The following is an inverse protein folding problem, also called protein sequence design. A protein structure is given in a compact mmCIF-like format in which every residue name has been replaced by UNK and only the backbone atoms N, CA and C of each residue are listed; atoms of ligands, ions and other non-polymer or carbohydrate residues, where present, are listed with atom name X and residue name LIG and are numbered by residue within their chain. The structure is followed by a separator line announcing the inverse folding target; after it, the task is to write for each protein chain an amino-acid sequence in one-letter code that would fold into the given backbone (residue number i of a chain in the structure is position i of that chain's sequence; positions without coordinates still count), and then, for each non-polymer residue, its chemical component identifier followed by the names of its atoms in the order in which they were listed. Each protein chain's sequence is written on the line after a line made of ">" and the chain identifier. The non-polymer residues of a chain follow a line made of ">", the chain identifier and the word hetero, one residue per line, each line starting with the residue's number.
data_IF_691746059971
#
_entry.id   IF_691746059971
#
_cell.length_a   1.000
_cell.length_b   1.000
_cell.length_c   1.000
_cell.angle_alpha   90.00
_cell.angle_beta   90.00
_cell.angle_gamma   90.00
#
_symmetry.space_group_name_H-M   'P 1'
#
loop_
_entity.id
_entity.type
_entity.pdbx_description
1 polymer ?
#
# COMPACT_ATOMS: atom_id res chain seq x y z
N UNK A 1 2.61 15.63 -5.45
CA UNK A 1 2.46 14.87 -4.16
C UNK A 1 3.83 14.99 -3.25
N UNK A 2 3.50 14.91 -1.73
CA UNK A 2 4.67 15.12 -1.08
C UNK A 2 4.41 13.99 0.14
N UNK A 3 5.58 14.11 0.82
CA UNK A 3 5.96 13.30 2.41
C UNK A 3 4.71 14.57 3.36
N UNK A 4 4.00 13.79 4.19
CA UNK A 4 3.28 14.81 4.58
C UNK A 4 4.05 14.80 6.29
N UNK A 5 4.30 13.88 6.68
CA UNK A 5 5.23 13.74 7.97
C UNK A 5 6.38 13.38 8.29
N UNK A 6 7.28 12.62 9.46
CA UNK A 6 8.24 11.99 9.77
C UNK A 6 9.37 12.83 9.03
N UNK A 7 10.53 11.92 9.22
CA UNK A 7 11.74 12.49 8.93
C UNK A 7 12.65 12.78 7.19
N UNK A 8 11.52 12.57 6.54
CA UNK A 8 10.82 13.38 5.07
C UNK A 8 9.96 13.98 4.36
N UNK A 9 9.36 14.65 5.78
CA UNK A 9 8.21 15.91 5.75
C UNK A 9 8.57 16.71 4.60
N UNK A 10 7.68 16.82 3.80
CA UNK A 10 8.00 18.02 2.47
C UNK A 10 8.27 17.86 1.25
N UNK A 11 8.88 17.00 1.19
CA UNK A 11 9.35 16.47 0.09
C UNK A 11 8.70 15.80 -1.08
N UNK A 12 9.03 16.50 -1.75
CA UNK A 12 8.07 16.29 -3.23
C UNK A 12 8.53 15.19 -4.03
N UNK A 13 7.75 14.42 -4.11
CA UNK A 13 8.01 13.17 -4.67
C UNK A 13 7.72 13.40 -6.44
N UNK A 14 8.57 12.43 -6.79
CA UNK A 14 8.68 12.38 -8.73
C UNK A 14 7.03 11.69 -8.53
N UNK A 15 6.60 11.88 -10.00
CA UNK A 15 5.11 11.35 -10.81
C UNK A 15 5.53 11.16 -12.26
N UNK A 16 4.69 10.07 -12.76
CA UNK A 16 4.75 10.13 -14.16
C UNK A 16 4.32 11.47 -14.84
N UNK A 17 5.10 11.46 -16.09
CA UNK A 17 4.95 12.71 -16.66
C UNK A 17 3.25 13.03 -17.39
N UNK A 18 2.81 11.39 -17.44
CA UNK A 18 1.29 11.93 -18.22
C UNK A 18 0.62 11.58 -16.85
N UNK A 19 -0.38 12.83 -16.99
CA UNK A 19 -1.29 12.99 -16.03
C UNK A 19 -2.72 12.27 -15.64
N UNK A 20 -3.08 10.49 -16.29
CA UNK A 20 -4.28 10.16 -16.02
C UNK A 20 -4.05 9.29 -14.66
N UNK A 21 -2.61 9.36 -14.25
CA UNK A 21 -2.85 9.40 -12.59
C UNK A 21 -3.07 10.50 -11.77
N UNK A 22 -4.26 10.09 -11.25
CA UNK A 22 -5.31 10.95 -9.91
C UNK A 22 -4.45 10.87 -8.62
N UNK A 23 -3.85 11.23 -8.31
CA UNK A 23 -2.96 11.45 -7.33
C UNK A 23 -3.79 11.83 -5.95
N UNK A 24 -3.54 9.89 -4.91
CA UNK A 24 -4.39 10.42 -4.11
C UNK A 24 -3.77 11.55 -3.12
N UNK A 25 -4.80 12.39 -2.72
CA UNK A 25 -4.80 14.24 -2.37
C UNK A 25 -4.41 13.96 -1.35
N UNK A 26 -3.28 15.22 -0.78
CA UNK A 26 -2.80 15.55 0.45
C UNK A 26 -3.76 15.35 1.74
N UNK A 27 -5.01 15.87 1.43
CA UNK A 27 -6.08 15.28 2.55
C UNK A 27 -6.30 13.87 2.49
N UNK A 28 -6.60 13.13 1.46
CA UNK A 28 -6.95 11.25 1.77
C UNK A 28 -6.19 10.83 2.35
N UNK A 29 -4.57 11.49 1.74
CA UNK A 29 -3.47 10.57 2.62
C UNK A 29 -3.19 10.69 3.92
N UNK A 30 -3.21 12.17 4.32
CA UNK A 30 -3.70 12.25 5.79
C UNK A 30 -4.80 11.61 6.65
N UNK A 31 -5.43 11.95 5.93
CA UNK A 31 -6.78 11.15 6.44
C UNK A 31 -6.64 9.64 6.87
N UNK A 32 -5.89 9.33 5.81
CA UNK A 32 -5.20 7.41 5.57
C UNK A 32 -4.56 7.06 7.00
N UNK A 33 -3.50 8.24 6.72
CA UNK A 33 -2.57 7.70 7.55
C UNK A 33 -2.55 8.31 9.48
N UNK A 34 -3.86 9.17 9.64
CA UNK A 34 -4.68 9.37 11.18
C UNK A 34 -5.08 8.17 11.39
N UNK A 35 -5.55 7.53 10.63
CA UNK A 35 -6.32 5.75 10.82
C UNK A 35 -5.69 4.61 10.86
N UNK A 36 -3.81 4.68 10.18
CA UNK A 36 -3.05 3.67 10.06
C UNK A 36 -2.15 4.25 11.44
N UNK A 37 -1.77 4.85 11.78
CA UNK A 37 -0.45 5.37 12.12
C UNK A 37 -0.17 4.18 13.54
N UNK A 38 -0.99 4.08 14.11
CA UNK A 38 -0.99 2.95 15.28
C UNK A 38 -0.32 1.79 14.91
N UNK A 39 -0.39 1.09 13.38
CA UNK A 39 0.57 0.23 12.68
C UNK A 39 1.85 0.38 12.04
N UNK A 40 2.38 1.71 11.92
CA UNK A 40 3.27 2.02 11.29
C UNK A 40 4.43 1.84 12.12
N UNK A 41 5.14 2.33 13.24
CA UNK A 41 6.28 2.51 14.01
C UNK A 41 6.53 1.07 14.25
N UNK A 42 7.71 0.80 13.45
CA UNK A 42 8.66 -0.25 13.79
C UNK A 42 8.15 -1.58 12.90
N UNK A 43 7.18 -1.17 11.90
CA UNK A 43 6.75 -2.39 11.32
C UNK A 43 6.89 -2.72 10.06
N UNK A 44 6.56 -4.09 9.49
CA UNK A 44 7.02 -4.12 8.26
C UNK A 44 5.36 -3.66 7.10
N UNK A 45 5.55 -3.64 5.90
CA UNK A 45 4.86 -2.31 5.10
C UNK A 45 5.01 -3.53 3.78
N UNK A 46 4.19 -3.78 2.88
CA UNK A 46 4.11 -3.48 1.41
C UNK A 46 2.96 -3.21 0.56
N UNK A 47 3.67 -2.33 -0.12
CA UNK A 47 3.30 -1.76 -0.93
C UNK A 47 2.66 -2.38 -2.67
N UNK A 48 1.89 -2.96 -2.49
CA UNK A 48 1.31 -4.56 -3.65
C UNK A 48 1.41 -3.64 -4.80
N UNK A 49 0.90 -2.01 -5.07
CA UNK A 49 0.80 -1.71 -6.48
C UNK A 49 1.16 -0.51 -6.51
N UNK A 50 3.02 0.23 -6.34
CA UNK A 50 3.41 1.30 -5.20
C UNK A 50 2.96 2.52 -6.34
N UNK A 51 2.83 2.08 -7.75
CA UNK A 51 3.15 3.51 -8.54
C UNK A 51 4.27 4.75 -8.66
N UNK A 52 4.43 5.24 -7.51
CA UNK A 52 5.03 6.52 -7.28
C UNK A 52 5.83 5.91 -6.02
N UNK A 53 5.55 4.90 -5.27
CA UNK A 53 5.60 4.49 -3.75
C UNK A 53 5.38 5.53 -2.87
N UNK A 54 4.37 6.79 -3.01
CA UNK A 54 4.05 7.40 -1.93
C UNK A 54 3.70 7.19 -0.60
N UNK A 55 3.00 5.57 -1.03
CA UNK A 55 2.08 5.03 0.63
C UNK A 55 3.03 4.74 1.63
N UNK A 56 3.92 3.80 0.77
CA UNK A 56 5.43 3.10 1.54
C UNK A 56 6.03 4.02 2.12
N UNK A 57 6.62 5.26 1.25
CA UNK A 57 7.62 6.22 1.60
C UNK A 57 7.00 6.90 2.83
N UNK A 58 5.64 7.51 2.69
CA UNK A 58 5.34 8.06 3.91
C UNK A 58 5.52 6.86 5.07
N UNK A 59 4.80 5.64 5.24
CA UNK A 59 5.13 4.66 6.34
C UNK A 59 6.89 4.72 6.48
N UNK A 60 7.81 4.85 6.23
CA UNK A 60 9.54 4.79 6.20
C UNK A 60 9.70 5.90 6.61
N UNK A 61 9.07 7.22 6.45
CA UNK A 61 9.35 8.55 6.85
C UNK A 61 8.82 9.00 8.44
N UNK A 62 7.33 7.83 8.53
CA UNK A 62 6.79 7.58 9.76
C UNK A 62 7.71 6.75 10.91
N UNK A 63 8.68 6.34 10.22
CA UNK A 63 9.22 5.36 11.65
C UNK A 63 8.90 3.89 11.03
N UNK A 64 8.21 3.27 9.60
CA UNK A 64 8.51 2.20 9.52
C UNK A 64 9.82 1.28 9.63
N UNK A 65 9.98 -0.22 9.52
CA UNK A 65 10.74 -0.50 9.78
C UNK A 65 11.55 -1.03 8.34
N UNK A 66 10.47 -1.56 7.53
CA UNK A 66 10.72 -2.22 6.23
C UNK A 66 9.58 -1.57 5.59
N UNK A 67 9.69 -1.41 3.98
CA UNK A 67 9.07 -1.12 3.28
C UNK A 67 9.09 -1.94 1.67
N UNK A 68 8.11 -2.77 1.22
CA UNK A 68 8.87 -3.92 0.51
C UNK A 68 7.43 -3.20 -0.90
N UNK A 69 8.29 -2.62 -2.28
CA UNK A 69 7.43 -1.55 -2.58
C UNK A 69 7.17 -3.32 -4.19
N UNK A 70 5.83 -2.90 -4.47
CA UNK A 70 5.84 -4.02 -5.72
C UNK A 70 5.08 -3.27 -6.80
N UNK A 71 5.49 -3.19 -8.44
CA UNK A 71 4.80 -2.51 -9.25
C UNK A 71 5.40 -3.36 -10.97
N UNK A 72 4.74 -3.91 -11.47
CA UNK A 72 4.50 -4.81 -12.58
C UNK A 72 5.46 -3.41 -14.24
N UNK A 73 5.25 -2.47 -13.62
CA UNK A 73 5.30 -1.58 -14.52
C UNK A 73 6.95 -1.00 -14.15
N UNK A 74 7.35 -1.28 -15.86
CA UNK A 74 9.55 -0.57 -15.52
C UNK A 74 9.36 0.74 -14.93
N UNK A 75 8.37 1.36 -15.62
CA UNK A 75 8.40 2.83 -15.35
C UNK A 75 8.10 3.39 -14.11
N UNK A 76 6.86 2.97 -13.88
CA UNK A 76 6.72 2.97 -12.06
C UNK A 76 8.06 2.55 -11.02
N UNK A 77 8.19 1.66 -11.17
CA UNK A 77 9.56 1.47 -10.56
C UNK A 77 10.56 1.95 -10.40
N UNK A 78 11.01 2.17 -12.07
CA UNK A 78 11.76 3.71 -11.55
C UNK A 78 11.75 5.22 -11.23
N UNK A 79 10.49 5.08 -11.08
CA UNK A 79 10.04 6.47 -10.19
C UNK A 79 10.40 5.86 -8.83
N UNK A 80 9.80 5.16 -8.76
CA UNK A 80 9.64 4.20 -7.03
C UNK A 80 11.23 4.31 -6.68
N UNK A 81 12.55 4.23 -7.35
CA UNK A 81 13.52 3.71 -7.08
C UNK A 81 13.92 5.56 -6.71
N UNK A 82 13.56 6.22 -7.88
CA UNK A 82 14.29 7.37 -7.79
C UNK A 82 13.85 8.22 -6.23
N UNK A 83 12.36 7.83 -6.45
CA UNK A 83 11.49 8.62 -4.60
C UNK A 83 12.44 8.34 -3.32
N UNK A 84 12.66 6.70 -3.57
CA UNK A 84 13.32 5.83 -2.32
C UNK A 84 14.62 6.93 -1.91
N UNK A 85 15.55 6.70 -2.64
CA UNK A 85 16.61 7.96 -2.87
C UNK A 85 16.27 9.47 -2.58
N UNK A 86 15.76 9.81 -3.15
CA UNK A 86 15.26 10.97 -2.67
C UNK A 86 15.30 11.59 -1.44
N UNK A 87 14.08 10.44 -0.84
CA UNK A 87 13.94 10.58 0.51
C UNK A 87 14.75 9.60 1.59
N UNK A 88 16.06 9.41 1.14
CA UNK A 88 16.76 8.62 1.51
C UNK A 88 16.35 7.49 2.94
N UNK A 89 15.52 6.42 2.20
CA UNK A 89 15.12 5.52 2.18
C UNK A 89 15.40 3.91 1.73
N UNK A 90 16.56 3.81 1.38
CA UNK A 90 17.06 2.90 0.87
C UNK A 90 17.57 1.48 1.29
N UNK A 91 18.11 2.15 2.55
CA UNK A 91 18.29 0.94 3.14
C UNK A 91 17.06 -0.23 3.94
N UNK A 92 15.80 0.60 4.23
CA UNK A 92 14.85 0.41 4.59
C UNK A 92 13.57 -0.32 3.57
N UNK A 93 14.29 0.46 2.54
CA UNK A 93 13.27 -0.10 0.83
C UNK A 93 13.54 -1.58 0.57
N UNK A 94 12.80 -2.22 0.15
CA UNK A 94 13.07 -3.68 -0.89
C UNK A 94 12.17 -3.29 -2.17
N UNK A 95 12.43 -3.31 -3.71
CA UNK A 95 11.72 -3.01 -4.64
C UNK A 95 11.62 -4.30 -5.43
N UNK A 96 10.55 -5.06 -5.95
CA UNK A 96 10.19 -6.10 -7.06
C UNK A 96 9.54 -5.71 -8.15
N UNK A 97 10.13 -5.73 -9.03
CA UNK A 97 9.70 -5.43 -10.68
C UNK A 97 9.24 -6.40 -11.38
N UNK A 98 7.71 -7.16 -10.72
CA UNK A 98 6.99 -7.95 -10.67
C UNK A 98 5.58 -7.84 -10.49
N UNK A 99 4.95 -8.94 -11.41
CA UNK A 99 3.26 -8.54 -10.73
C UNK A 99 2.96 -9.56 -9.51
N UNK A 100 1.97 -8.69 -8.88
CA UNK A 100 1.22 -9.08 -7.77
C UNK A 100 1.41 -10.56 -7.05
N UNK A 101 0.72 -11.54 -8.00
CA UNK A 101 0.80 -12.68 -8.01
C UNK A 101 1.95 -13.65 -7.77
N UNK A 102 3.34 -12.90 -8.56
CA UNK A 102 4.08 -13.85 -8.34
C UNK A 102 5.27 -13.12 -7.08
N UNK A 103 4.82 -11.84 -6.85
CA UNK A 103 5.20 -11.36 -5.74
C UNK A 103 4.79 -11.80 -4.18
N UNK A 104 3.76 -11.87 -4.22
CA UNK A 104 3.20 -12.43 -3.17
C UNK A 104 3.00 -13.83 -2.57
N UNK A 105 3.04 -14.77 -3.70
CA UNK A 105 3.66 -15.97 -3.69
C UNK A 105 5.10 -15.83 -2.84
N UNK A 106 5.76 -15.39 -4.08
CA UNK A 106 7.47 -15.31 -3.27
C UNK A 106 7.88 -15.10 -2.29
N UNK A 107 6.91 -13.85 -1.36
CA UNK A 107 6.99 -13.31 -0.21
C UNK A 107 6.28 -13.99 0.87
N UNK A 108 5.15 -14.89 0.65
CA UNK A 108 4.36 -16.52 1.15
C UNK A 108 5.53 -17.26 1.72
N UNK A 109 6.58 -17.59 0.35
CA UNK A 109 7.73 -18.57 0.52
C UNK A 109 8.39 -18.37 1.60
N UNK A 110 9.07 -17.23 1.44
CA UNK A 110 9.79 -16.35 2.32
C UNK A 110 9.54 -16.39 3.87
N UNK A 111 8.19 -16.45 3.79
CA UNK A 111 7.72 -15.98 5.29
C UNK A 111 7.75 -15.13 5.99
N UNK A 112 7.86 -14.06 4.59
CA UNK A 112 7.08 -12.90 5.06
C UNK A 112 5.89 -12.28 5.56
N UNK A 113 5.58 -11.52 6.50
CA UNK A 113 5.11 -10.97 7.04
C UNK A 113 4.70 -9.33 6.73
N UNK A 114 3.32 -8.69 7.09
CA UNK A 114 3.46 -7.44 7.07
C UNK A 114 1.98 -7.02 8.08
N UNK A 115 2.44 -5.81 8.75
CA UNK A 115 1.38 -5.08 9.47
C UNK A 115 0.24 -4.32 8.51
N UNK A 116 1.23 -3.69 7.73
CA UNK A 116 0.45 -2.67 6.63
C UNK A 116 0.64 -3.40 5.07
N UNK A 117 -0.79 -3.82 4.52
CA UNK A 117 -0.62 -3.91 2.81
C UNK A 117 -1.40 -3.07 2.38
N UNK A 118 -0.81 -2.50 1.39
CA UNK A 118 -1.32 -1.36 0.65
C UNK A 118 -1.70 -2.06 -0.86
N UNK A 119 -3.52 -1.55 -1.20
CA UNK A 119 -3.85 -1.62 -2.24
C UNK A 119 -4.35 -0.54 -3.17
N UNK A 120 -3.86 0.13 -3.99
CA UNK A 120 -3.64 1.35 -4.47
C UNK A 120 -3.82 0.66 -6.02
N UNK A 121 -5.01 0.79 -6.70
CA UNK A 121 -4.79 0.62 -8.59
C UNK A 121 -5.86 1.51 -8.88
N UNK A 122 -5.67 1.95 -10.11
CA UNK A 122 -6.65 3.00 -10.32
C UNK A 122 -8.37 2.36 -10.96
N UNK A 123 -8.03 1.25 -11.36
CA UNK A 123 -9.24 0.74 -12.57
C UNK A 123 -9.96 -1.08 -12.28
N UNK A 124 -9.59 -2.07 -11.50
CA UNK A 124 -9.95 -3.00 -11.59
C UNK A 124 -10.51 -3.78 -10.60
N UNK A 125 -11.69 -3.53 -10.12
CA UNK A 125 -12.40 -4.32 -8.78
C UNK A 125 -12.11 -5.81 -8.55
N UNK A 126 -11.79 -6.60 -9.86
CA UNK A 126 -11.82 -7.78 -9.63
C UNK A 126 -10.56 -7.90 -9.51
N UNK A 127 -9.39 -7.53 -9.77
CA UNK A 127 -7.47 -7.39 -10.03
C UNK A 127 -7.76 -7.34 -7.71
N UNK A 128 -8.66 -6.42 -6.92
CA UNK A 128 -8.57 -6.01 -5.72
C UNK A 128 -9.19 -7.38 -4.97
N UNK A 129 -9.97 -8.09 -5.07
CA UNK A 129 -10.42 -9.31 -4.95
C UNK A 129 -9.04 -10.45 -5.38
N UNK A 130 -8.74 -10.25 -6.70
CA UNK A 130 -7.85 -11.48 -6.48
C UNK A 130 -6.36 -10.99 -5.34
N UNK A 131 -6.14 -9.70 -5.48
CA UNK A 131 -5.02 -9.67 -4.80
C UNK A 131 -5.63 -9.98 -2.94
N UNK A 132 -6.35 -9.53 -2.42
CA UNK A 132 -7.26 -9.80 -1.27
C UNK A 132 -7.23 -11.69 -1.08
N UNK A 133 -7.85 -11.98 -1.91
CA UNK A 133 -7.80 -13.55 -1.54
C UNK A 133 -6.30 -14.33 -1.67
N UNK A 134 -4.96 -13.82 -2.92
CA UNK A 134 -4.16 -14.02 -2.34
C UNK A 134 -3.40 -13.98 -1.38
N UNK A 135 -3.38 -12.77 -0.93
CA UNK A 135 -2.77 -12.17 0.78
C UNK A 135 -3.15 -13.21 1.46
N UNK A 136 -4.39 -13.47 1.63
CA UNK A 136 -4.92 -14.56 2.98
C UNK A 136 -4.24 -16.00 2.30
N UNK A 137 -4.75 -16.63 1.19
CA UNK A 137 -3.99 -17.49 0.79
C UNK A 137 -1.90 -17.81 0.97
N UNK A 138 -2.07 -16.61 0.62
CA UNK A 138 -0.02 -17.07 1.60
C UNK A 138 0.41 -16.17 2.49
N UNK A 139 -0.56 -16.21 3.50
CA UNK A 139 -0.95 -16.01 4.67
C UNK A 139 0.52 -14.39 5.21
N UNK A 140 0.16 -13.69 4.41
CA UNK A 140 1.34 -12.72 4.37
C UNK A 140 0.80 -11.21 5.17
N UNK A 141 -0.23 -11.37 5.75
CA UNK A 141 -0.94 -9.85 6.15
C UNK A 141 -0.38 -10.93 8.39
N UNK A 142 -0.16 -9.81 9.40
CA UNK A 142 0.34 -9.86 10.71
C UNK A 142 -1.81 -10.62 11.27
N UNK A 143 -1.67 -11.01 12.29
CA UNK A 143 -2.80 -11.42 13.03
C UNK A 143 -3.41 -9.71 13.47
N UNK A 144 -2.68 -8.93 13.83
CA UNK A 144 -3.03 -7.73 14.23
C UNK A 144 -3.12 -6.46 12.67
N UNK A 145 -2.97 -7.50 11.86
CA UNK A 145 -2.95 -6.43 11.09
C UNK A 145 -3.75 -5.48 10.13
N UNK A 146 -3.43 -4.89 8.72
CA UNK A 146 -4.27 -4.13 8.02
C UNK A 146 -4.24 -4.22 6.83
N UNK A 147 -4.94 -4.37 6.23
CA UNK A 147 -4.93 -3.83 4.19
C UNK A 147 -6.20 -2.64 4.22
N UNK A 148 -5.20 -2.10 3.14
CA UNK A 148 -5.99 -0.51 2.50
C UNK A 148 -5.96 -0.88 1.31
N UNK A 149 -7.27 -1.09 1.18
CA UNK A 149 -7.80 -0.64 -0.59
C UNK A 149 -8.22 0.48 -0.89
N UNK A 150 -7.55 1.71 -1.66
CA UNK A 150 -7.85 2.56 -2.32
C UNK A 150 -8.59 2.26 -3.69
N UNK A 151 -9.96 3.29 -3.86
CA UNK A 151 -10.77 2.83 -4.68
C UNK A 151 -12.09 3.48 -5.26
N UNK A 152 -12.23 3.61 -6.30
CA UNK A 152 -13.39 4.40 -7.06
C UNK A 152 -14.98 4.26 -5.92
N UNK A 153 -15.40 5.23 -5.42
CA UNK A 153 -16.43 4.57 -4.22
C UNK A 153 -18.04 4.18 -4.82
N UNK A 154 -17.70 4.38 -6.27
CA UNK A 154 -19.13 3.43 -6.87
C UNK A 154 -18.59 2.09 -7.38
N UNK A 155 -17.35 1.55 -6.58
CA UNK A 155 -16.96 0.49 -6.63
C UNK A 155 -17.59 0.06 -4.88
N UNK A 156 -17.98 -1.66 -4.85
CA UNK A 156 -18.35 -2.01 -3.27
C UNK A 156 -17.71 -3.48 -3.47
N UNK A 157 -16.93 -3.67 -2.61
CA UNK A 157 -16.38 -4.33 -1.97
C UNK A 157 -16.82 -5.42 -0.92
N UNK A 158 -16.36 -6.95 -1.30
CA UNK A 158 -16.90 -7.78 -0.15
C UNK A 158 -17.16 -7.84 1.19
N UNK A 159 -17.83 -8.18 2.04
CA UNK A 159 -17.98 -7.75 3.84
C UNK A 159 -16.61 -8.67 3.98
N UNK A 160 -16.36 -9.82 3.45
CA UNK A 160 -15.41 -11.15 3.77
C UNK A 160 -14.68 -11.45 2.31
N UNK A 161 -13.27 -12.00 2.51
CA UNK A 161 -12.52 -12.39 1.51
C UNK A 161 -11.59 -13.34 2.41
N UNK A 162 -11.90 -14.66 2.26
CA UNK A 162 -11.50 -15.83 3.23
C UNK A 162 -11.63 -15.61 4.58
N UNK A 163 -10.48 -15.31 5.06
CA UNK A 163 -10.20 -15.10 6.38
C UNK A 163 -10.11 -13.22 6.96
N UNK A 164 -10.30 -12.73 5.57
CA UNK A 164 -10.07 -11.37 5.66
C UNK A 164 -11.51 -10.97 5.79
N UNK A 165 -11.92 -9.67 7.04
CA UNK A 165 -13.20 -8.79 7.10
C UNK A 165 -13.13 -7.61 6.93
N UNK A 166 -14.18 -7.10 6.14
CA UNK A 166 -14.17 -5.41 5.91
C UNK A 166 -14.48 -4.90 7.47
N UNK A 167 -13.44 -4.36 8.19
CA UNK A 167 -13.18 -3.96 9.62
C UNK A 167 -14.08 -2.36 9.67
N UNK A 168 -13.89 -1.64 8.23
CA UNK A 168 -13.97 -0.11 8.04
C UNK A 168 -14.49 0.39 6.49
N UNK A 169 -15.06 1.34 6.15
CA UNK A 169 -15.23 2.02 5.29
C UNK A 169 -15.11 3.73 5.17
N UNK A 170 -14.54 4.10 4.41
CA UNK A 170 -14.39 5.53 4.72
C UNK A 170 -14.20 6.73 3.21
N UNK A 171 -15.66 7.46 2.72
CA UNK A 171 -16.10 7.96 1.81
C UNK A 171 -15.18 8.97 1.73
N UNK A 172 -14.32 9.86 0.50
CA UNK A 172 -13.87 10.72 0.46
C UNK A 172 -13.84 11.63 -1.57
N UNK A 173 -15.58 11.56 -1.20
CA UNK A 173 -15.70 12.33 -2.83
C UNK A 173 -15.95 10.76 -4.06
N UNK A 174 -15.10 10.80 -4.21
CA UNK A 174 -14.81 9.94 -5.52
C UNK A 174 -14.27 9.06 -5.01
N UNK A 175 -13.62 8.88 -4.28
CA UNK A 175 -12.27 7.98 -3.44
C UNK A 175 -12.57 7.44 -1.94
N UNK A 176 -12.17 6.00 -2.30
CA UNK A 176 -12.78 5.34 -0.51
C UNK A 176 -11.72 4.63 -0.51
N UNK A 177 -11.49 4.32 0.69
CA UNK A 177 -10.66 3.53 1.59
C UNK A 177 -11.81 2.60 1.84
N UNK A 178 -11.31 1.03 1.92
CA UNK A 178 -11.93 0.10 2.45
C UNK A 178 -10.83 -1.13 3.56
N UNK A 179 -10.73 -0.95 4.93
CA UNK A 179 -9.73 -1.70 5.54
C UNK A 179 -10.26 -2.66 5.88
N UNK A 180 -9.00 -4.15 5.41
CA UNK A 180 -9.88 -5.32 5.61
C UNK A 180 -8.74 -6.25 6.86
N UNK A 181 -9.20 -6.45 7.77
CA UNK A 181 -7.96 -7.09 8.91
C UNK A 181 -8.60 -9.09 8.54
N UNK A 182 -7.72 -9.62 9.64
CA UNK A 182 -7.65 -10.89 9.66
C UNK A 182 -8.78 -11.24 10.64
N UNK A 183 -9.79 -12.33 10.48
CA UNK A 183 -10.90 -12.98 11.76
C UNK A 183 -10.14 -13.62 12.51
N UNK A 184 -10.35 -12.73 14.09
CA UNK A 184 -9.96 -13.32 15.31
C UNK A 184 -10.13 -15.02 15.49
N UNK A 185 -9.46 -15.73 15.77
CA UNK A 185 -9.19 -17.06 15.67
C UNK A 185 -10.44 -17.61 16.72
#
# INVERSE_FOLDING_TARGET
>A
MRVISGKARGLKLNTPKNEDVRPTTDRVKESLFNIINPYVMDNNVLDLFAGTGSLGIECLSRGAHKCVFVDKSKESMAIVKSNIKKARVENESTTLNIDFKSAVTSLGRQGEKFTIIFMDQPYYKNMFIDALSSVDENNLLEEDGIIVVEHDTKDSFPENVGRLYKSREKKYGNTTLTFYKMEEA
#
